data_IF_660735059971
#
_entry.id   IF_660735059971
#
_cell.length_a   1.000
_cell.length_b   1.000
_cell.length_c   1.000
_cell.angle_alpha   90.00
_cell.angle_beta   90.00
_cell.angle_gamma   90.00
#
_symmetry.space_group_name_H-M   'P 1'
#
loop_
_entity.id
_entity.type
_entity.pdbx_description
1 polymer ?
#
# COMPACT_ATOMS: atom_id res chain seq x y z
N UNK A 1 13.70 -2.48 -6.40
CA UNK A 1 15.01 -2.57 -4.97
C UNK A 1 14.60 -1.29 -4.35
N UNK A 2 15.04 -1.68 -2.55
CA UNK A 2 14.65 -0.66 -1.64
C UNK A 2 16.10 -0.01 -1.98
N UNK A 3 15.86 1.73 -1.97
CA UNK A 3 16.69 2.87 -2.15
C UNK A 3 17.35 3.01 -0.85
N UNK A 4 16.56 2.96 0.19
CA UNK A 4 17.08 2.49 1.62
C UNK A 4 18.03 1.58 1.77
N UNK A 5 18.08 0.56 0.95
CA UNK A 5 19.08 -0.38 1.08
C UNK A 5 20.21 -0.06 0.20
N UNK A 6 20.17 0.48 -0.61
CA UNK A 6 21.17 0.79 -1.29
C UNK A 6 21.82 2.10 -1.24
N UNK A 7 21.70 2.96 -0.49
CA UNK A 7 22.40 4.09 0.23
C UNK A 7 23.24 2.75 1.43
N UNK A 8 22.77 2.30 1.95
CA UNK A 8 23.98 1.84 3.13
C UNK A 8 25.10 0.74 2.69
N UNK A 9 24.82 0.30 1.57
CA UNK A 9 25.94 -0.49 0.91
C UNK A 9 26.82 0.21 0.53
N UNK A 10 27.75 0.05 0.73
CA UNK A 10 29.43 0.73 0.29
C UNK A 10 29.10 1.46 -1.07
N UNK A 11 29.83 2.04 -1.72
CA UNK A 11 30.42 2.05 -3.43
C UNK A 11 31.25 1.44 -3.74
N UNK A 12 32.18 0.68 -2.97
CA UNK A 12 33.22 0.03 -3.22
C UNK A 12 33.47 -1.24 -2.26
N UNK A 13 32.16 -1.64 -2.03
CA UNK A 13 31.73 -3.42 -1.63
C UNK A 13 32.46 -4.23 -2.79
N UNK A 14 33.31 -4.69 -2.27
CA UNK A 14 34.01 -5.85 -3.52
C UNK A 14 32.99 -7.21 -3.14
N UNK A 15 32.69 -7.83 -4.25
CA UNK A 15 31.65 -9.25 -4.29
C UNK A 15 32.21 -10.39 -3.61
N UNK A 16 33.48 -10.54 -2.95
CA UNK A 16 34.17 -11.15 -2.33
C UNK A 16 34.31 -10.54 -0.81
N UNK A 17 33.63 -9.57 -0.25
CA UNK A 17 33.27 -9.21 1.25
C UNK A 17 32.17 -9.96 1.35
N UNK A 18 32.00 -10.61 2.83
CA UNK A 18 30.97 -11.02 3.91
C UNK A 18 29.74 -10.30 3.79
N UNK A 19 28.88 -11.17 3.42
CA UNK A 19 27.51 -10.49 3.40
C UNK A 19 27.27 -9.19 4.27
N UNK A 20 27.30 -7.84 4.09
CA UNK A 20 27.03 -6.51 5.28
C UNK A 20 25.80 -6.86 6.07
N UNK A 21 25.66 -7.20 7.16
CA UNK A 21 24.04 -7.01 7.91
C UNK A 21 23.81 -5.77 7.76
N UNK A 22 22.56 -5.46 7.46
CA UNK A 22 22.24 -4.33 7.22
C UNK A 22 20.89 -4.28 9.09
N UNK A 23 20.58 -3.76 9.31
CA UNK A 23 19.85 -3.51 10.65
C UNK A 23 18.70 -2.58 10.50
N UNK A 24 17.09 -3.40 10.15
CA UNK A 24 16.24 -2.52 9.86
C UNK A 24 15.06 -2.64 10.86
N UNK A 25 15.01 -1.90 12.16
CA UNK A 25 14.75 -2.20 13.71
C UNK A 25 13.27 -1.85 13.33
N UNK A 26 12.65 -1.15 12.06
CA UNK A 26 11.79 -1.02 11.83
C UNK A 26 10.28 -1.70 10.83
N UNK A 27 11.24 -2.70 10.75
CA UNK A 27 10.33 -3.67 9.58
C UNK A 27 10.59 -5.15 10.39
N UNK A 28 8.85 -6.02 11.15
CA UNK A 28 9.05 -7.18 11.42
C UNK A 28 9.87 -8.20 10.21
N UNK A 29 9.93 -9.36 10.70
CA UNK A 29 10.70 -10.29 9.88
C UNK A 29 10.05 -10.50 8.97
N UNK A 30 8.41 -11.32 9.80
CA UNK A 30 7.48 -11.70 8.66
C UNK A 30 7.13 -10.07 7.28
N UNK A 31 6.95 -9.34 8.07
CA UNK A 31 6.74 -8.26 6.55
C UNK A 31 7.83 -8.30 5.86
N UNK A 32 9.16 -7.91 6.24
CA UNK A 32 10.29 -8.31 5.58
C UNK A 32 10.64 -9.37 4.41
N UNK A 33 10.32 -10.64 4.86
CA UNK A 33 9.76 -11.75 4.25
C UNK A 33 9.04 -11.63 3.07
N UNK A 34 8.08 -10.73 2.72
CA UNK A 34 7.54 -10.82 1.96
C UNK A 34 7.64 -9.36 0.98
N UNK A 35 8.25 -8.23 1.71
CA UNK A 35 8.96 -7.43 0.98
C UNK A 35 9.83 -8.19 -0.10
N UNK A 36 10.62 -8.95 0.67
CA UNK A 36 11.45 -9.39 0.05
C UNK A 36 10.98 -10.45 -1.52
N UNK A 37 10.08 -10.87 -1.21
CA UNK A 37 9.54 -11.76 -2.02
C UNK A 37 8.70 -10.77 -3.38
N UNK A 38 8.33 -9.53 -2.77
CA UNK A 38 7.71 -8.36 -3.80
C UNK A 38 8.76 -7.88 -4.61
N UNK A 39 10.23 -7.87 -3.58
CA UNK A 39 11.42 -6.82 -4.69
C UNK A 39 11.70 -7.99 -5.75
N UNK A 40 11.55 -9.44 -5.52
CA UNK A 40 12.17 -11.02 -5.96
C UNK A 40 11.44 -10.28 -7.45
N UNK A 41 9.95 -10.93 -7.24
CA UNK A 41 9.18 -10.59 -8.40
C UNK A 41 9.30 -9.48 -9.60
N UNK A 42 9.42 -8.23 -9.02
CA UNK A 42 9.26 -7.20 -9.49
C UNK A 42 10.31 -7.04 -10.06
N UNK A 43 11.62 -7.73 -9.86
CA UNK A 43 12.75 -7.30 -10.85
C UNK A 43 12.91 -8.71 -11.82
N UNK A 44 11.88 -9.75 -11.82
CA UNK A 44 11.64 -10.92 -12.99
C UNK A 44 10.69 -9.81 -14.22
N UNK A 45 9.62 -9.48 -13.35
CA UNK A 45 8.68 -9.13 -13.76
C UNK A 45 7.87 -8.27 -13.36
N UNK A 46 8.62 -6.67 -13.47
CA UNK A 46 8.07 -5.43 -13.04
C UNK A 46 6.52 -5.31 -13.19
N UNK A 47 5.97 -4.55 -11.90
CA UNK A 47 4.56 -3.99 -12.58
C UNK A 47 4.25 -2.73 -13.18
N UNK A 48 3.04 -3.32 -13.67
CA UNK A 48 2.44 -1.84 -14.44
C UNK A 48 2.12 -0.79 -14.22
N UNK A 49 2.08 0.34 -14.81
CA UNK A 49 1.85 1.70 -13.97
C UNK A 49 0.40 1.48 -13.28
N UNK A 50 -0.38 1.83 -12.25
CA UNK A 50 -1.38 2.32 -11.87
C UNK A 50 -1.62 2.74 -12.54
N UNK A 51 -2.82 2.97 -13.23
CA UNK A 51 -4.15 4.42 -13.39
C UNK A 51 -4.50 5.09 -12.31
N UNK A 52 -4.33 6.25 -12.37
CA UNK A 52 -5.05 7.34 -11.27
C UNK A 52 -5.79 7.75 -12.28
N UNK A 53 -7.18 8.37 -11.90
CA UNK A 53 -7.77 7.50 -10.77
C UNK A 53 -8.60 5.72 -11.03
N UNK A 54 -8.18 5.08 -9.73
CA UNK A 54 -8.45 3.88 -9.98
C UNK A 54 -9.52 3.04 -11.06
N UNK A 55 -9.72 2.35 -12.10
CA UNK A 55 -10.56 1.97 -12.64
C UNK A 55 -11.83 1.07 -12.24
N UNK A 56 -11.24 0.13 -11.45
CA UNK A 56 -12.17 -0.66 -11.13
C UNK A 56 -11.65 -0.63 -9.36
N UNK A 57 -12.70 -1.23 -8.77
CA UNK A 57 -12.65 -1.89 -6.89
C UNK A 57 -11.73 -2.97 -6.69
N UNK A 58 -11.84 -3.85 -7.81
CA UNK A 58 -11.23 -5.01 -7.80
C UNK A 58 -9.96 -5.12 -8.55
N UNK A 59 -8.88 -5.47 -7.76
CA UNK A 59 -7.43 -5.11 -8.36
C UNK A 59 -6.92 -6.13 -8.72
N UNK A 60 -7.65 -7.25 -9.15
CA UNK A 60 -7.05 -8.20 -10.65
C UNK A 60 -7.54 -7.66 -11.70
N UNK A 61 -8.51 -6.01 -11.36
CA UNK A 61 -8.60 -5.71 -12.65
C UNK A 61 -7.71 -4.47 -12.56
N UNK A 62 -7.03 -4.09 -11.63
CA UNK A 62 -6.08 -2.70 -11.69
C UNK A 62 -4.45 -3.18 -12.11
N UNK A 63 -4.35 -4.36 -11.45
CA UNK A 63 -2.71 -4.75 -11.74
C UNK A 63 -2.76 -6.36 -12.17
N UNK A 64 -1.47 -6.87 -12.46
CA UNK A 64 -0.97 -8.09 -12.87
C UNK A 64 -1.68 -9.63 -11.46
N UNK A 65 -2.01 -10.33 -12.19
CA UNK A 65 -2.48 -11.46 -10.85
C UNK A 65 -1.85 -11.73 -9.67
N UNK A 66 -0.34 -11.91 -10.31
CA UNK A 66 0.43 -11.73 -9.54
C UNK A 66 0.28 -10.91 -8.21
N UNK A 67 0.43 -9.62 -8.58
CA UNK A 67 0.06 -8.77 -7.17
C UNK A 67 -1.02 -8.32 -6.66
N UNK A 68 -2.03 -8.34 -7.29
CA UNK A 68 -3.72 -8.21 -7.03
C UNK A 68 -3.67 -9.82 -5.60
N UNK A 69 -2.81 -10.90 -6.06
CA UNK A 69 -2.79 -11.86 -4.76
C UNK A 69 -1.77 -11.53 -4.17
N UNK A 70 -0.72 -11.07 -4.36
CA UNK A 70 0.00 -10.85 -3.07
C UNK A 70 -0.31 -9.67 -2.02
N UNK A 71 -1.34 -8.94 -2.61
CA UNK A 71 -2.12 -7.81 -1.62
C UNK A 71 -3.09 -8.08 -0.62
N UNK A 72 -3.57 -9.57 -1.20
CA UNK A 72 -4.62 -10.14 -0.81
C UNK A 72 -4.25 -10.46 0.65
N UNK A 73 -4.07 -10.02 1.70
CA UNK A 73 -3.88 -10.05 2.75
C UNK A 73 -4.95 -9.29 3.84
N UNK A 74 -4.54 -10.05 5.14
CA UNK A 74 -5.60 -9.21 6.48
C UNK A 74 -4.82 -7.67 6.25
N UNK A 75 -5.99 -6.77 7.30
CA UNK A 75 -5.82 -5.29 7.31
C UNK A 75 -4.26 -4.75 7.97
N UNK A 76 -3.60 -5.80 8.69
CA UNK A 76 -3.05 -5.47 9.87
C UNK A 76 -1.28 -5.83 8.70
N UNK A 77 -1.42 -6.46 8.30
CA UNK A 77 -0.08 -7.08 7.28
C UNK A 77 -0.43 -5.72 6.16
N UNK A 78 -1.49 -5.50 5.50
CA UNK A 78 -1.20 -4.40 4.75
C UNK A 78 -0.96 -3.14 4.74
N UNK A 79 -1.41 -2.92 6.44
CA UNK A 79 -1.20 -1.37 6.71
C UNK A 79 0.51 -1.87 7.25
N UNK A 80 0.85 -2.85 7.90
CA UNK A 80 2.38 -3.25 7.91
C UNK A 80 3.50 -2.91 6.38
N UNK A 81 2.84 -3.51 5.59
CA UNK A 81 3.53 -3.55 4.29
C UNK A 81 3.95 -1.96 3.70
N UNK A 82 2.09 -1.08 4.24
CA UNK A 82 2.31 0.05 3.67
C UNK A 82 4.19 0.89 4.28
N UNK A 83 3.77 0.84 5.48
CA UNK A 83 4.76 1.19 6.53
C UNK A 83 6.36 0.73 6.10
N UNK A 84 6.35 -0.23 5.95
CA UNK A 84 7.39 -1.03 5.40
C UNK A 84 7.87 -0.61 4.15
N UNK A 85 7.52 -0.58 3.15
CA UNK A 85 7.44 -0.18 1.87
C UNK A 85 7.73 1.91 1.48
N UNK A 86 7.00 2.06 2.84
CA UNK A 86 7.72 3.74 2.67
C UNK A 86 9.11 3.81 3.60
N UNK A 87 9.31 3.09 4.98
CA UNK A 87 10.60 3.16 5.66
C UNK A 87 11.61 2.88 4.21
N UNK A 88 11.79 1.66 4.03
CA UNK A 88 12.48 1.18 2.97
C UNK A 88 12.37 1.87 1.28
N UNK A 89 11.53 3.05 1.37
CA UNK A 89 11.80 3.79 -0.13
C UNK A 89 11.15 2.78 -1.07
N UNK A 90 10.73 1.69 -1.01
CA UNK A 90 10.06 1.02 -2.33
C UNK A 90 8.92 1.47 -2.98
N UNK A 91 9.20 2.75 -3.70
CA UNK A 91 7.67 3.22 -4.19
C UNK A 91 6.67 2.53 -4.78
N UNK A 92 7.18 1.17 -5.81
CA UNK A 92 5.73 0.31 -6.59
C UNK A 92 5.24 -0.59 -5.43
N UNK A 93 6.00 -0.56 -4.75
CA UNK A 93 5.20 -1.37 -3.29
C UNK A 93 4.21 -0.64 -2.75
N UNK A 94 5.04 0.85 -2.13
CA UNK A 94 4.01 1.67 -1.52
C UNK A 94 2.60 2.11 -2.76
N UNK A 95 3.18 2.28 -3.93
CA UNK A 95 1.78 2.59 -4.98
C UNK A 95 1.05 1.41 -4.76
N UNK A 96 1.49 0.36 -4.91
CA UNK A 96 0.30 -1.25 -4.66
C UNK A 96 -0.54 -1.18 -3.97
N UNK A 97 0.36 -1.33 -2.57
CA UNK A 97 -0.49 -1.34 -1.05
C UNK A 97 -1.31 -0.15 -1.20
N UNK A 98 -1.19 1.43 -1.68
CA UNK A 98 -2.37 2.35 -1.60
C UNK A 98 -2.99 2.36 -2.25
N UNK A 99 -3.43 1.73 -3.72
CA UNK A 99 -4.43 1.51 -4.57
C UNK A 99 -4.81 0.10 -4.10
N UNK A 100 -4.34 -0.54 -3.36
CA UNK A 100 -5.07 -1.45 -2.62
C UNK A 100 -6.51 -1.31 -1.49
N UNK A 101 -5.81 -0.13 -0.31
CA UNK A 101 -6.61 0.36 0.18
C UNK A 101 -7.63 1.71 -0.82
N UNK A 102 -7.16 2.02 -1.53
CA UNK A 102 -8.21 3.23 -1.97
C UNK A 102 -9.28 2.20 -3.13
N UNK A 103 -9.10 0.93 -3.07
CA UNK A 103 -9.97 -0.02 -4.14
C UNK A 103 -11.25 -0.54 -2.79
N UNK A 104 -10.45 -0.63 -1.67
CA UNK A 104 -11.33 -0.74 -0.22
C UNK A 104 -12.23 0.28 -0.39
N UNK A 105 -12.60 0.91 -0.50
CA UNK A 105 -12.91 2.33 -0.37
C UNK A 105 -13.68 2.87 -1.44
N UNK A 106 -13.49 2.73 -2.91
CA UNK A 106 -13.83 3.12 -4.08
C UNK A 106 -15.77 2.07 -4.00
N UNK A 107 -16.49 3.13 -4.22
CA UNK A 107 -18.20 2.61 -4.55
C UNK A 107 -18.49 2.09 -3.30
N UNK A 108 -18.00 2.57 -2.13
CA UNK A 108 -18.46 2.40 -0.67
C UNK A 108 -19.46 3.84 -0.01
N UNK A 109 -20.40 3.70 0.66
CA UNK A 109 -21.04 4.77 1.47
C UNK A 109 -20.30 5.01 2.54
N UNK A 110 -20.08 6.07 3.36
CA UNK A 110 -19.24 6.87 4.32
C UNK A 110 -19.47 5.94 5.88
N UNK A 111 -20.52 5.46 5.59
CA UNK A 111 -20.82 4.42 6.94
C UNK A 111 -20.08 3.07 6.79
N UNK A 112 -20.17 2.59 5.86
CA UNK A 112 -19.23 1.44 5.03
C UNK A 112 -18.08 1.85 5.60
N UNK A 113 -17.24 2.74 5.29
CA UNK A 113 -16.40 2.51 4.93
C UNK A 113 -15.62 2.68 6.40
N UNK A 114 -16.35 3.94 7.26
CA UNK A 114 -16.24 3.59 8.87
C UNK A 114 -16.51 2.77 9.69
N UNK A 115 -17.18 1.49 9.33
CA UNK A 115 -17.11 0.14 9.50
C UNK A 115 -15.95 -0.30 9.32
N UNK A 116 -15.30 -0.43 8.01
CA UNK A 116 -14.53 -1.67 7.50
C UNK A 116 -13.25 -1.03 8.33
N UNK A 117 -12.73 -0.04 8.37
CA UNK A 117 -11.62 0.67 9.08
C UNK A 117 -11.85 0.80 10.23
N UNK A 118 -12.83 0.28 11.41
CA UNK A 118 -13.45 1.08 12.67
C UNK A 118 -13.29 2.28 13.23
N UNK A 119 -13.62 3.01 12.13
CA UNK A 119 -13.39 4.53 12.62
C UNK A 119 -14.95 5.11 13.19
N UNK A 120 -14.30 5.69 14.48
CA UNK A 120 -15.64 6.48 14.89
C UNK A 120 -16.16 7.45 14.53
N UNK A 121 -17.45 7.72 14.06
CA UNK A 121 -18.39 8.99 13.73
C UNK A 121 -17.94 9.92 14.49
N UNK A 122 -17.18 10.94 14.81
CA UNK A 122 -16.89 12.02 15.31
C UNK A 122 -17.41 13.65 15.04
N UNK A 123 -18.10 13.31 14.23
CA UNK A 123 -19.48 14.46 13.72
C UNK A 123 -20.67 14.47 14.55
N UNK A 124 -21.09 15.61 15.08
CA UNK A 124 -22.78 16.14 15.68
C UNK A 124 -23.68 15.56 13.92
N UNK A 125 -25.19 15.50 14.40
CA UNK A 125 -25.88 15.25 13.49
C UNK A 125 -26.15 16.44 12.79
N UNK A 126 -25.58 17.76 13.46
CA UNK A 126 -25.73 18.83 12.25
C UNK A 126 -24.86 19.33 11.93
N UNK A 127 -23.63 19.40 11.67
CA UNK A 127 -22.19 19.11 11.40
C UNK A 127 -22.48 17.81 9.99
N UNK A 128 -22.69 16.63 10.38
CA UNK A 128 -22.48 15.98 9.49
C UNK A 128 -23.78 15.72 8.18
N UNK A 129 -25.40 16.67 8.32
CA UNK A 129 -26.12 17.09 7.94
C UNK A 129 -25.41 18.63 6.83
N UNK A 130 -24.84 19.00 7.15
CA UNK A 130 -24.25 20.53 6.39
C UNK A 130 -22.96 19.76 5.81
N UNK A 131 -22.00 18.62 5.75
CA UNK A 131 -21.08 17.72 5.44
C UNK A 131 -22.00 17.40 4.32
N UNK A 132 -22.78 16.58 4.38
CA UNK A 132 -23.99 15.90 3.38
C UNK A 132 -24.07 16.93 2.32
N UNK A 133 -24.89 17.79 3.04
CA UNK A 133 -25.96 18.77 1.84
C UNK A 133 -24.59 19.76 0.92
N UNK A 134 -23.50 20.04 1.67
CA UNK A 134 -22.61 20.75 0.69
C UNK A 134 -21.71 19.68 -0.51
N UNK A 135 -21.75 18.18 0.50
CA UNK A 135 -21.30 17.54 -0.53
C UNK A 135 -22.39 16.46 -1.53
N UNK A 136 -23.84 17.29 -1.88
CA UNK A 136 -24.93 16.67 -2.55
C UNK A 136 -24.58 16.27 -3.91
N UNK A 137 -23.67 17.76 -4.44
CA UNK A 137 -23.23 17.20 -6.09
C UNK A 137 -22.14 16.11 -6.44
N UNK A 138 -21.84 15.03 -5.32
CA UNK A 138 -21.29 13.94 -5.66
C UNK A 138 -22.45 12.75 -5.75
N UNK A 139 -23.36 12.82 -5.34
CA UNK A 139 -24.90 12.02 -5.12
C UNK A 139 -25.54 12.30 -6.38
N UNK A 140 -25.51 13.62 -7.10
CA UNK A 140 -26.15 13.84 -8.48
C UNK A 140 -24.92 13.56 -9.83
N UNK A 141 -24.33 12.71 -9.52
CA UNK A 141 -23.49 13.28 -10.96
C UNK A 141 -23.13 11.07 -11.11
#
# INVERSE_FOLDING_TARGET
MSELVKTMIPEEADDDEEAQEIPLPNVKSHVLSKVIEFCRRYTEDPMAEIEKPLKSANMHEVVQEWYAKYVDVDQELLFELILAANYMDIKPLLDLTCATVASMIKGKTPEEIRKTFNIVNDFTPEEEAQVREENKWCEEA
#
